data_IF_243204738006
#
_entry.id   IF_243204738006
#
_cell.length_a   1.000
_cell.length_b   1.000
_cell.length_c   1.000
_cell.angle_alpha   90.00
_cell.angle_beta   90.00
_cell.angle_gamma   90.00
#
_symmetry.space_group_name_H-M   'P 1'
#
loop_
_entity.id
_entity.type
_entity.pdbx_description
1 polymer ?
#
# COMPACT_ATOMS: atom_id res chain seq x y z
N UNK A 1 2.37 -27.89 18.82
CA UNK A 1 2.73 -26.99 17.72
C UNK A 1 1.96 -27.83 16.32
N UNK A 2 1.10 -27.20 15.54
CA UNK A 2 0.78 -28.39 14.42
C UNK A 2 1.75 -28.08 13.22
N UNK A 3 1.76 -28.97 12.41
CA UNK A 3 2.64 -28.99 11.12
C UNK A 3 2.15 -27.66 10.07
N UNK A 4 0.45 -27.76 9.90
CA UNK A 4 0.15 -27.17 9.57
C UNK A 4 0.32 -24.86 9.73
N UNK A 5 0.78 -24.37 11.04
CA UNK A 5 1.10 -23.48 11.43
C UNK A 5 2.46 -23.40 10.67
N UNK A 6 3.27 -24.36 11.09
CA UNK A 6 4.66 -23.73 10.18
C UNK A 6 5.00 -23.83 8.62
N UNK A 7 3.90 -24.93 8.13
CA UNK A 7 3.48 -24.70 6.46
C UNK A 7 2.82 -23.29 5.54
N UNK A 8 2.31 -22.63 6.33
CA UNK A 8 1.55 -21.28 6.22
C UNK A 8 2.54 -20.44 6.75
N UNK A 9 3.27 -20.41 7.45
CA UNK A 9 4.77 -19.58 8.04
C UNK A 9 5.78 -19.38 7.00
N UNK A 10 5.74 -20.78 6.18
CA UNK A 10 6.74 -21.09 5.12
C UNK A 10 6.15 -20.10 4.08
N UNK A 11 5.36 -20.37 3.80
CA UNK A 11 3.90 -19.53 2.75
C UNK A 11 4.19 -17.96 2.32
N UNK A 12 3.69 -18.29 3.70
CA UNK A 12 3.75 -17.01 4.00
C UNK A 12 5.24 -15.89 3.61
N UNK A 13 6.09 -16.53 4.42
CA UNK A 13 7.66 -16.25 4.15
C UNK A 13 8.06 -15.65 2.54
N UNK A 14 7.73 -17.05 1.81
CA UNK A 14 7.69 -16.96 -0.08
C UNK A 14 6.97 -15.75 -0.49
N UNK A 15 5.91 -15.37 -0.24
CA UNK A 15 4.85 -14.25 -0.51
C UNK A 15 5.68 -12.99 -0.26
N UNK A 16 6.27 -12.76 1.08
CA UNK A 16 6.45 -11.77 1.48
C UNK A 16 8.35 -11.79 0.76
N UNK A 17 8.98 -12.40 0.41
CA UNK A 17 10.13 -12.17 -0.43
C UNK A 17 9.47 -11.92 -1.76
N UNK A 18 8.90 -12.68 -2.74
CA UNK A 18 8.26 -12.44 -4.24
C UNK A 18 7.85 -10.87 -3.68
N UNK A 19 7.12 -10.17 -3.15
CA UNK A 19 6.52 -8.92 -2.51
C UNK A 19 7.57 -7.95 -2.78
N UNK A 20 8.65 -8.45 -1.89
CA UNK A 20 9.89 -7.25 -1.86
C UNK A 20 10.42 -7.38 -3.33
N UNK A 21 10.97 -8.81 -4.17
CA UNK A 21 11.63 -8.59 -5.01
C UNK A 21 10.80 -7.59 -6.01
N UNK A 22 9.52 -7.85 -5.78
CA UNK A 22 8.05 -6.67 -6.89
C UNK A 22 8.26 -5.32 -6.63
N UNK A 23 8.29 -5.11 -5.30
CA UNK A 23 8.86 -3.49 -4.82
C UNK A 23 10.14 -3.11 -5.11
N UNK A 24 10.78 -3.76 -5.00
CA UNK A 24 12.49 -3.36 -5.07
C UNK A 24 12.26 -3.16 -6.99
N UNK A 25 12.09 -4.27 -7.74
CA UNK A 25 12.18 -3.79 -9.48
C UNK A 25 10.74 -2.75 -9.51
N UNK A 26 10.15 -2.46 -9.05
CA UNK A 26 8.90 -0.74 -9.37
C UNK A 26 9.84 0.15 -8.95
N UNK A 27 10.99 0.15 -7.70
CA UNK A 27 11.45 1.09 -7.15
C UNK A 27 10.59 2.04 -5.82
N UNK A 28 9.91 1.22 -5.75
CA UNK A 28 8.78 1.51 -4.63
C UNK A 28 9.49 1.49 -3.32
N UNK A 29 9.99 2.59 -2.47
CA UNK A 29 10.67 2.73 -1.37
C UNK A 29 9.52 2.43 0.09
N UNK A 30 9.98 2.36 0.69
CA UNK A 30 9.30 2.18 2.15
C UNK A 30 8.55 3.54 2.79
N UNK A 31 8.67 4.77 2.39
CA UNK A 31 7.98 5.42 2.30
C UNK A 31 6.45 5.52 1.39
N UNK A 32 6.64 5.58 0.67
CA UNK A 32 5.44 4.87 -0.78
C UNK A 32 4.40 3.90 0.13
N UNK A 33 4.92 2.61 0.54
CA UNK A 33 4.34 1.98 0.91
C UNK A 33 3.64 1.79 2.55
N UNK A 34 4.64 2.71 3.07
CA UNK A 34 3.68 3.16 3.90
C UNK A 34 2.16 4.24 3.55
N UNK A 35 3.11 5.61 3.10
CA UNK A 35 1.87 6.11 2.18
C UNK A 35 0.68 5.02 1.92
N UNK A 36 0.65 4.00 0.91
CA UNK A 36 -0.21 3.20 0.33
C UNK A 36 -0.96 2.57 1.36
N UNK A 37 -0.41 2.31 2.59
CA UNK A 37 -0.96 1.44 3.58
C UNK A 37 -2.08 2.43 4.70
N UNK A 38 -1.41 3.75 4.71
CA UNK A 38 -2.40 4.78 5.43
C UNK A 38 -3.73 5.18 4.82
N UNK A 39 -3.33 5.25 3.44
CA UNK A 39 -4.75 5.05 2.34
C UNK A 39 -5.27 3.93 2.47
N UNK A 40 -5.36 2.94 2.18
CA UNK A 40 -5.95 1.46 2.37
C UNK A 40 -6.35 1.66 3.50
N UNK A 41 -5.96 1.80 4.60
CA UNK A 41 -6.61 1.91 6.13
C UNK A 41 -7.88 2.66 6.53
N UNK A 42 -7.29 4.01 5.55
CA UNK A 42 -8.47 4.74 5.53
C UNK A 42 -9.57 4.22 4.98
N UNK A 43 -9.63 3.44 3.81
CA UNK A 43 -10.33 3.38 2.62
C UNK A 43 -10.99 2.51 3.34
N UNK A 44 -10.64 1.66 3.80
CA UNK A 44 -11.21 -0.31 4.78
C UNK A 44 -11.95 0.87 5.73
N UNK A 45 -12.19 1.77 6.96
CA UNK A 45 -12.44 2.22 7.49
C UNK A 45 -14.26 2.90 7.24
N UNK A 46 -13.99 3.67 5.67
CA UNK A 46 -14.71 3.72 4.69
C UNK A 46 -16.18 2.95 4.40
N UNK A 47 -16.28 1.58 4.28
CA UNK A 47 -16.65 0.67 3.72
C UNK A 47 -16.02 0.20 2.52
N UNK A 48 -14.44 0.44 2.09
CA UNK A 48 -13.93 0.22 1.03
C UNK A 48 -14.60 0.76 -0.10
N UNK A 49 -15.31 1.90 0.19
CA UNK A 49 -15.41 2.76 -1.12
C UNK A 49 -14.90 4.01 -1.23
N UNK A 50 -13.57 4.25 -1.94
CA UNK A 50 -12.91 5.79 -2.50
C UNK A 50 -14.20 6.51 -3.14
N UNK A 51 -14.80 7.19 -3.10
CA UNK A 51 -15.60 8.55 -3.75
C UNK A 51 -14.66 8.91 -4.80
N UNK A 52 -15.57 9.04 -5.93
CA UNK A 52 -14.86 9.60 -7.07
C UNK A 52 -14.68 11.12 -6.90
N UNK A 53 -14.79 11.96 -6.07
CA UNK A 53 -14.58 12.94 -5.28
C UNK A 53 -13.60 13.28 -4.62
N UNK A 54 -13.33 12.01 -3.82
CA UNK A 54 -12.12 11.79 -3.36
C UNK A 54 -10.78 11.81 -4.66
N UNK A 55 -11.19 11.05 -5.41
CA UNK A 55 -9.85 10.74 -6.50
C UNK A 55 -9.95 12.45 -7.10
N UNK A 56 -10.85 13.26 -6.99
CA UNK A 56 -10.69 14.36 -7.97
C UNK A 56 -9.86 15.25 -6.74
N UNK A 57 -10.41 15.62 -5.22
CA UNK A 57 -9.36 16.16 -4.01
C UNK A 57 -8.39 15.66 -4.13
N UNK A 58 -7.84 14.25 -4.65
CA UNK A 58 -6.45 14.02 -4.17
C UNK A 58 -5.47 14.39 -5.59
N UNK A 59 -6.22 15.33 -6.65
CA UNK A 59 -5.41 15.44 -7.39
C UNK A 59 -5.08 16.35 -7.95
N UNK A 60 -6.10 17.32 -6.33
CA UNK A 60 -6.01 18.70 -6.38
C UNK A 60 -4.77 19.45 -5.66
N UNK A 61 -4.43 18.37 -4.55
CA UNK A 61 -4.02 18.18 -3.27
C UNK A 61 -2.37 17.80 -4.38
N UNK A 62 -2.20 17.18 -4.86
CA UNK A 62 -0.97 16.95 -5.67
C UNK A 62 -0.10 18.26 -6.51
N UNK A 63 -1.52 18.99 -7.08
CA UNK A 63 -1.38 19.79 -7.80
C UNK A 63 -0.47 21.14 -7.27
N UNK A 64 -1.14 21.18 -5.61
CA UNK A 64 -0.82 22.47 -5.00
C UNK A 64 0.73 22.32 -4.45
N UNK A 65 1.49 21.18 -4.10
CA UNK A 65 2.59 21.50 -3.84
C UNK A 65 3.68 21.35 -4.71
N UNK A 66 3.24 21.88 -6.70
CA UNK A 66 3.98 22.31 -7.03
C UNK A 66 4.68 24.08 -7.68
N UNK A 67 3.88 24.41 -6.83
CA UNK A 67 3.82 26.02 -7.02
C UNK A 67 5.14 26.07 -6.40
N UNK A 68 6.55 26.68 -6.94
CA UNK A 68 7.29 27.45 -6.72
C UNK A 68 6.66 29.32 -6.31
N UNK A 69 7.31 29.43 -5.12
CA UNK A 69 7.79 30.90 -4.91
C UNK A 69 9.05 31.44 -5.35
#
# INVERSE_FOLDING_TARGET
MSNCETAKSHSLGNRVADLTAKMREAQIDAGEMMAFHKVATMLEDSQGRINGDDLIAASFVLLEDRAPE
#
